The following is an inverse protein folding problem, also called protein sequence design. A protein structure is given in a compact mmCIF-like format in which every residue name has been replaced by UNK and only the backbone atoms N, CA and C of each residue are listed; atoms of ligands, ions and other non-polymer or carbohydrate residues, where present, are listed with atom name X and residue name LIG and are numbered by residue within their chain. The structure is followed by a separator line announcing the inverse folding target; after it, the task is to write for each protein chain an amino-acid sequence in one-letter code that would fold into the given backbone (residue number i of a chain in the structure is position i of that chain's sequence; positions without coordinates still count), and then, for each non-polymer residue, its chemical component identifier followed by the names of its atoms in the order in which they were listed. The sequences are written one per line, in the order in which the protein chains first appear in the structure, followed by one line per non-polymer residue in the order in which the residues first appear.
data_IF_909295261334
#
_entry.id   IF_909295261334
#
_cell.length_a   1.000
_cell.length_b   1.000
_cell.length_c   1.000
_cell.angle_alpha   90.00
_cell.angle_beta   90.00
_cell.angle_gamma   90.00
#
_symmetry.space_group_name_H-M   'P 1'
#
loop_
_entity.id
_entity.type
_entity.pdbx_description
1 polymer ?
#
# COMPACT_ATOMS: atom_id res chain seq x y z
N UNK A 1 26.03 -28.56 24.21
CA UNK A 1 24.94 -28.07 24.00
C UNK A 1 24.01 -27.41 22.30
N UNK A 2 22.99 -28.12 22.47
CA UNK A 2 22.26 -27.78 20.87
C UNK A 2 22.21 -26.39 20.69
N UNK A 3 22.30 -25.76 19.26
CA UNK A 3 21.91 -25.13 18.91
C UNK A 3 20.91 -24.35 18.47
N UNK A 4 20.68 -23.01 18.73
CA UNK A 4 19.04 -22.55 18.06
C UNK A 4 19.60 -21.62 17.18
N UNK A 5 20.00 -21.74 16.24
CA UNK A 5 19.66 -20.61 14.95
C UNK A 5 18.07 -20.89 14.95
N UNK A 6 17.47 -20.00 15.30
CA UNK A 6 15.96 -19.55 14.88
C UNK A 6 16.26 -18.11 13.78
N UNK A 7 16.15 -19.57 12.44
CA UNK A 7 16.31 -18.87 11.07
C UNK A 7 14.87 -18.15 10.75
N UNK A 8 15.26 -16.49 10.62
CA UNK A 8 14.42 -15.80 10.18
C UNK A 8 12.98 -15.97 9.27
N UNK A 9 11.95 -16.39 10.16
CA UNK A 9 11.40 -17.06 8.51
C UNK A 9 10.82 -15.74 8.10
N UNK A 10 11.00 -15.54 6.61
CA UNK A 10 10.68 -14.63 6.04
C UNK A 10 9.29 -15.28 5.30
N UNK A 11 8.62 -14.70 5.41
CA UNK A 11 6.87 -14.61 4.93
C UNK A 11 7.24 -15.54 4.11
N UNK A 12 7.03 -16.82 4.08
CA UNK A 12 6.54 -17.15 2.77
C UNK A 12 4.96 -17.25 1.93
N UNK A 13 4.92 -16.67 1.44
CA UNK A 13 3.79 -15.90 0.57
C UNK A 13 3.37 -16.97 -0.29
N UNK A 14 3.93 -17.91 -0.77
CA UNK A 14 3.74 -18.90 -1.75
C UNK A 14 2.42 -20.05 -1.04
N UNK A 15 1.37 -19.76 -1.88
CA UNK A 15 -0.10 -20.45 -1.75
C UNK A 15 -1.12 -19.81 -0.75
N UNK A 16 -0.63 -19.20 -0.07
CA UNK A 16 -2.52 -18.65 1.07
C UNK A 16 -3.00 -17.42 0.15
N UNK A 17 -4.19 -17.12 0.76
CA UNK A 17 -4.89 -16.14 -0.11
C UNK A 17 -4.66 -14.92 0.99
N UNK A 18 -4.69 -13.63 -0.26
CA UNK A 18 -3.75 -13.10 0.32
C UNK A 18 -4.83 -11.78 1.16
N UNK A 19 -4.08 -11.62 2.39
CA UNK A 19 -5.01 -10.96 3.25
C UNK A 19 -4.08 -9.94 3.82
N UNK A 20 -4.51 -8.87 2.95
CA UNK A 20 -3.74 -7.10 3.38
C UNK A 20 -3.45 -7.05 4.84
N UNK A 21 -3.96 -7.49 5.82
CA UNK A 21 -4.12 -7.27 6.90
C UNK A 21 -2.50 -7.69 7.96
N UNK A 22 -2.62 -8.84 7.37
CA UNK A 22 -1.45 -10.26 7.70
C UNK A 22 -0.31 -9.02 6.96
N UNK A 23 0.36 -8.57 6.02
CA UNK A 23 1.01 -7.91 5.25
C UNK A 23 1.37 -6.42 6.22
N UNK A 24 -0.22 -5.40 6.36
CA UNK A 24 0.17 -4.95 7.50
C UNK A 24 0.72 -5.07 8.99
N UNK A 25 0.37 -5.96 9.63
CA UNK A 25 0.87 -6.47 10.83
C UNK A 25 2.22 -7.23 10.97
N UNK A 26 2.71 -7.85 9.64
CA UNK A 26 3.82 -7.65 9.54
C UNK A 26 4.78 -7.06 9.44
N UNK A 27 4.79 -5.70 8.88
CA UNK A 27 5.48 -4.34 8.91
C UNK A 27 5.42 -3.84 10.37
N UNK A 28 4.15 -3.70 11.32
CA UNK A 28 3.91 -3.19 12.24
C UNK A 28 5.08 -4.20 13.54
N UNK A 29 5.18 -5.55 13.16
CA UNK A 29 5.99 -6.16 14.28
C UNK A 29 7.21 -6.14 13.74
N UNK A 30 7.80 -5.96 12.34
CA UNK A 30 9.07 -5.36 11.84
C UNK A 30 9.59 -4.22 12.70
N UNK A 31 8.77 -3.02 12.61
CA UNK A 31 9.04 -1.61 13.10
C UNK A 31 9.17 -1.89 14.48
N UNK A 32 8.65 -2.87 15.46
CA UNK A 32 8.73 -3.17 16.52
C UNK A 32 9.80 -3.56 17.45
N UNK A 33 10.70 -4.46 16.62
CA UNK A 33 11.67 -4.69 16.46
C UNK A 33 13.06 -3.98 16.40
N UNK A 34 13.06 -3.23 15.41
CA UNK A 34 13.96 -1.94 15.28
C UNK A 34 13.68 -1.09 16.34
N UNK A 35 14.29 -0.67 17.61
CA UNK A 35 14.24 -0.21 18.32
C UNK A 35 14.51 1.40 18.22
N UNK A 36 13.91 1.94 17.88
CA UNK A 36 13.26 3.43 16.47
C UNK A 36 11.79 3.25 16.49
N UNK A 37 10.83 3.67 17.66
CA UNK A 37 9.73 4.07 17.92
C UNK A 37 8.87 3.64 19.03
N UNK A 38 9.28 3.90 20.52
CA UNK A 38 8.55 3.90 21.46
C UNK A 38 7.42 5.15 20.91
N UNK A 39 6.68 5.26 19.84
CA UNK A 39 5.88 5.27 19.65
C UNK A 39 4.45 4.66 19.01
N UNK A 40 4.12 4.07 19.96
CA UNK A 40 2.40 2.85 19.45
C UNK A 40 1.93 3.98 18.13
N UNK A 41 2.10 3.67 16.92
CA UNK A 41 1.28 4.08 16.16
C UNK A 41 -0.11 3.20 15.99
N UNK A 42 -0.49 4.04 16.28
CA UNK A 42 -2.10 3.11 17.07
C UNK A 42 -2.49 3.30 15.49
N UNK A 43 -2.26 2.34 14.79
CA UNK A 43 -2.95 1.99 13.36
C UNK A 43 -4.45 1.56 13.99
N UNK A 44 -5.57 2.43 13.33
CA UNK A 44 -6.94 2.29 13.61
C UNK A 44 -7.39 0.87 12.71
N UNK A 45 -7.14 0.49 13.21
CA UNK A 45 -7.74 -1.54 12.53
C UNK A 45 -9.32 -1.45 12.28
N UNK A 46 -10.23 -0.83 12.41
CA UNK A 46 -11.51 -0.38 11.36
C UNK A 46 -11.04 0.35 10.03
N UNK A 47 -10.59 1.68 10.28
CA UNK A 47 -10.48 2.12 9.18
C UNK A 47 -9.28 1.68 8.02
N UNK A 48 -8.61 1.30 8.65
CA UNK A 48 -7.88 -0.03 7.52
C UNK A 48 -8.55 -1.42 7.11
N UNK A 49 -9.53 -1.97 7.98
CA UNK A 49 -10.35 -2.91 6.87
C UNK A 49 -11.23 -2.08 5.96
N UNK A 50 -12.01 -1.12 6.33
CA UNK A 50 -12.34 -0.23 5.58
C UNK A 50 -11.98 0.50 4.30
N UNK A 51 -10.80 1.08 4.72
CA UNK A 51 -10.17 1.56 3.41
C UNK A 51 -9.84 -0.26 2.63
N UNK A 52 -9.30 -1.20 2.60
CA UNK A 52 -9.13 -2.24 2.21
C UNK A 52 -10.41 -3.16 1.78
N UNK A 53 -11.37 -2.69 2.25
CA UNK A 53 -12.84 -3.43 2.12
C UNK A 53 -13.25 -2.62 0.33
N UNK A 54 -12.52 -1.20 0.01
CA UNK A 54 -12.94 -0.65 -1.61
C UNK A 54 -12.52 -1.18 -2.79
N UNK A 55 -11.36 -2.37 -2.34
CA UNK A 55 -10.57 -2.70 -3.25
C UNK A 55 -10.15 -4.19 -3.41
N UNK A 56 -11.58 -4.82 -2.76
CA UNK A 56 -11.76 -6.34 -2.56
C UNK A 56 -12.60 -6.70 -4.08
N UNK A 57 -13.11 -6.33 -4.58
CA UNK A 57 -12.70 -6.84 -6.17
C UNK A 57 -11.58 -6.69 -7.62
N UNK A 58 -10.39 -6.34 -6.70
CA UNK A 58 -8.93 -6.46 -7.94
C UNK A 58 -8.68 -7.34 -7.57
N UNK A 59 -7.77 -7.82 -8.46
CA UNK A 59 -6.95 -9.04 -7.94
C UNK A 59 -5.89 -8.83 -7.19
N UNK A 60 -5.26 -9.84 -6.77
CA UNK A 60 -3.76 -10.36 -5.62
C UNK A 60 -3.35 -8.85 -6.02
N UNK A 61 -2.63 -9.37 -7.32
CA UNK A 61 -1.63 -8.80 -8.13
C UNK A 61 -1.68 -7.13 -8.02
N UNK A 62 -2.88 -6.31 -8.64
CA UNK A 62 -3.01 -4.98 -8.45
C UNK A 62 -3.24 -4.91 -6.79
N UNK A 63 -3.44 -5.60 -6.25
CA UNK A 63 -3.39 -4.95 -4.97
C UNK A 63 -1.78 -4.87 -3.99
N UNK A 64 -1.79 -5.45 -4.83
CA UNK A 64 0.50 -6.14 -4.47
C UNK A 64 0.49 -4.65 -4.94
N UNK A 65 0.35 -3.88 -6.42
CA UNK A 65 1.00 -3.36 -6.88
C UNK A 65 1.12 -2.12 -6.43
N UNK A 66 -0.88 -1.78 -5.90
CA UNK A 66 -0.87 -0.33 -5.54
C UNK A 66 -0.47 -0.03 -3.93
N UNK A 67 -0.83 -1.56 -2.96
CA UNK A 67 -0.24 -1.42 -1.90
C UNK A 67 1.21 -1.30 -1.30
N UNK A 68 2.49 -2.04 -2.11
CA UNK A 68 3.39 -2.53 -1.78
C UNK A 68 4.11 -1.52 -2.51
N UNK A 69 4.37 -1.60 -3.69
CA UNK A 69 4.93 0.00 -4.58
C UNK A 69 4.54 0.87 -4.52
N UNK A 70 2.90 0.89 -4.53
CA UNK A 70 2.64 2.52 -5.20
C UNK A 70 2.88 3.15 -3.32
N UNK A 71 2.43 2.26 -2.36
CA UNK A 71 1.86 3.19 -0.79
C UNK A 71 2.77 3.14 -0.19
N UNK A 72 3.87 1.73 -0.02
CA UNK A 72 4.68 1.65 0.55
C UNK A 72 6.00 2.29 0.00
N UNK A 73 6.59 2.16 -0.80
CA UNK A 73 7.64 2.27 -1.86
C UNK A 73 7.20 3.66 -2.13
N UNK A 74 6.20 4.61 -2.25
CA UNK A 74 6.07 5.69 -2.75
C UNK A 74 6.12 6.05 -4.47
N UNK A 75 5.84 4.70 -4.97
CA UNK A 75 6.29 4.73 -6.07
C UNK A 75 4.45 5.80 -6.94
N UNK A 76 3.79 5.73 -6.43
CA UNK A 76 2.84 7.21 -7.15
C UNK A 76 2.86 8.56 -7.18
N UNK A 77 4.37 8.96 -6.76
CA UNK A 77 5.19 10.07 -7.07
C UNK A 77 5.92 9.74 -8.67
N UNK A 78 6.05 8.55 -9.29
CA UNK A 78 6.53 8.09 -10.57
C UNK A 78 5.50 7.45 -11.60
N UNK A 79 5.41 8.52 -12.51
CA UNK A 79 4.32 8.64 -13.36
C UNK A 79 4.41 7.48 -14.67
N UNK A 80 5.40 6.95 -14.41
CA UNK A 80 6.09 5.53 -15.32
C UNK A 80 4.83 4.84 -15.10
N UNK A 81 5.30 4.74 -13.34
CA UNK A 81 4.90 3.43 -12.67
C UNK A 81 3.26 3.51 -13.04
N UNK A 82 2.74 4.91 -12.55
CA UNK A 82 1.02 4.71 -12.97
C UNK A 82 0.82 4.27 -14.47
N UNK A 83 1.62 5.05 -15.46
CA UNK A 83 1.17 4.39 -16.43
C UNK A 83 1.00 3.00 -17.10
N UNK A 84 2.17 2.30 -16.32
CA UNK A 84 1.65 0.78 -16.29
C UNK A 84 0.84 0.41 -15.97
N UNK A 85 0.74 0.57 -14.35
CA UNK A 85 -0.18 -0.03 -13.49
C UNK A 85 -1.39 0.34 -14.07
N UNK A 86 -1.73 1.16 -14.87
CA UNK A 86 -3.69 1.55 -15.67
C UNK A 86 -3.87 0.64 -17.14
N UNK A 87 -2.45 0.25 -17.22
CA UNK A 87 -2.93 -0.60 -18.59
C UNK A 87 -2.30 -1.73 -18.62
N UNK A 88 -2.00 -2.61 -17.23
CA UNK A 88 -2.29 -4.20 -16.70
C UNK A 88 -3.56 -3.87 -15.92
N UNK A 89 -3.28 -5.45 -15.41
CA UNK A 89 -4.20 -5.86 -14.29
C UNK A 89 -5.95 -5.40 -14.46
N UNK A 90 -6.34 -5.14 -13.33
CA UNK A 90 -8.07 -4.64 -13.70
C UNK A 90 -7.80 -3.15 -13.86
N UNK A 91 -7.30 -2.14 -14.24
CA UNK A 91 -7.36 -0.66 -14.79
C UNK A 91 -7.22 -1.04 -16.09
N UNK A 92 -7.35 -2.26 -17.01
CA UNK A 92 -6.81 -2.20 -18.27
C UNK A 92 -7.72 -2.32 -19.12
N UNK A 93 -8.92 -2.48 -18.70
CA UNK A 93 -10.24 -2.31 -19.20
C UNK A 93 -11.24 -0.72 -18.94
N UNK A 94 -10.50 -0.61 -17.92
CA UNK A 94 -11.64 0.92 -17.77
C UNK A 94 -10.55 2.29 -18.45
N UNK A 95 -11.69 3.24 -18.69
CA UNK A 95 -10.89 4.78 -19.00
C UNK A 95 -10.02 5.42 -18.00
N UNK A 96 -9.07 5.86 -18.77
CA UNK A 96 -7.85 6.06 -18.19
C UNK A 96 -7.88 7.10 -17.02
N UNK A 97 -9.11 8.27 -17.27
CA UNK A 97 -9.60 9.23 -16.18
C UNK A 97 -10.27 8.06 -15.49
N UNK A 98 -10.92 7.37 -15.44
CA UNK A 98 -11.72 6.37 -14.44
C UNK A 98 -10.70 5.69 -13.14
N UNK A 99 -9.26 5.61 -14.14
CA UNK A 99 -8.26 4.66 -13.39
C UNK A 99 -7.69 5.75 -12.11
N UNK A 100 -7.08 6.79 -13.18
CA UNK A 100 -6.30 7.73 -12.17
C UNK A 100 -7.01 8.16 -11.05
N UNK A 101 -8.74 8.23 -11.14
CA UNK A 101 -9.41 9.42 -10.27
C UNK A 101 -9.87 7.73 -9.16
N UNK A 102 -9.80 6.50 -9.22
CA UNK A 102 -9.68 5.06 -8.35
C UNK A 102 -8.46 5.36 -7.51
N UNK A 103 -7.31 5.33 -8.58
CA UNK A 103 -6.15 5.68 -7.39
C UNK A 103 -5.79 6.96 -6.60
N UNK A 104 -6.45 8.28 -7.16
CA UNK A 104 -6.22 9.07 -6.32
C UNK A 104 -7.37 9.03 -4.98
N UNK A 105 -8.67 8.22 -4.84
CA UNK A 105 -9.58 8.08 -4.04
C UNK A 105 -8.86 7.19 -3.03
N UNK A 106 -7.59 6.27 -3.71
CA UNK A 106 -7.20 5.40 -2.75
C UNK A 106 -6.04 6.26 -2.11
N UNK A 107 -5.00 6.38 -2.54
CA UNK A 107 -4.26 7.14 -2.14
C UNK A 107 -4.39 8.14 -0.81
N UNK A 108 -5.60 8.79 -1.32
CA UNK A 108 -5.45 10.43 -0.58
C UNK A 108 -6.60 10.09 0.96
N UNK A 109 -7.21 8.31 0.79
CA UNK A 109 -7.63 8.25 2.00
C UNK A 109 -6.79 6.99 2.58
N UNK A 110 -5.63 6.92 2.38
CA UNK A 110 -4.58 6.56 3.45
C UNK A 110 -4.77 6.79 4.40
N UNK A 111 -4.97 5.67 5.68
CA UNK A 111 -5.31 5.60 6.89
C UNK A 111 -3.99 6.26 7.49
N UNK A 112 -4.23 7.34 8.66
CA UNK A 112 -3.57 8.29 9.33
C UNK A 112 -2.03 7.28 9.88
N UNK A 113 -2.34 6.34 10.52
CA UNK A 113 -1.52 5.43 11.05
C UNK A 113 -0.58 4.33 9.93
N UNK A 114 -1.38 4.70 8.79
CA UNK A 114 -0.15 3.91 7.47
C UNK A 114 0.89 5.17 7.34
N UNK A 115 -0.26 6.37 6.90
CA UNK A 115 0.52 7.54 6.23
C UNK A 115 1.96 8.33 6.74
N UNK A 116 1.87 8.12 8.97
CA UNK A 116 2.90 7.73 8.97
C UNK A 116 4.65 7.30 8.62
N UNK A 117 4.10 5.84 8.08
CA UNK A 117 5.26 5.35 7.55
C UNK A 117 6.09 5.74 6.08
N UNK A 118 5.18 6.95 5.35
CA UNK A 118 5.48 7.51 4.05
C UNK A 118 6.29 8.73 4.69
N UNK A 119 7.34 9.14 3.57
CA UNK A 119 7.50 10.59 3.91
C UNK A 119 6.57 11.61 3.47
N UNK A 120 6.38 12.73 4.64
CA UNK A 120 5.11 13.70 4.10
C UNK A 120 5.33 14.27 2.65
N UNK A 121 6.50 14.62 2.54
CA UNK A 121 6.48 14.96 0.59
C UNK A 121 6.54 14.14 -0.69
N UNK A 122 7.00 12.39 -0.48
CA UNK A 122 6.21 11.53 -1.16
C UNK A 122 4.86 11.56 -1.40
N UNK A 123 4.09 11.42 -0.24
CA UNK A 123 2.99 11.34 0.00
C UNK A 123 1.91 12.22 -0.57
N UNK A 124 2.12 14.06 -0.15
CA UNK A 124 1.95 15.05 -1.38
C UNK A 124 2.02 14.73 -2.73
N UNK A 125 3.11 14.47 -3.21
CA UNK A 125 3.77 14.14 -4.34
C UNK A 125 2.69 13.31 -5.08
N UNK A 126 2.46 12.04 -4.30
CA UNK A 126 1.42 11.11 -4.89
C UNK A 126 0.01 11.70 -5.33
N UNK A 127 -0.41 12.19 -3.86
CA UNK A 127 -1.67 12.77 -4.44
C UNK A 127 -1.73 14.01 -5.49
N UNK A 128 -0.73 14.67 -5.53
CA UNK A 128 -0.80 15.83 -6.63
C UNK A 128 -0.52 15.53 -7.91
N UNK A 129 0.07 14.26 -8.48
CA UNK A 129 -0.02 13.75 -9.32
C UNK A 129 -0.94 13.12 -9.75
N UNK A 130 -1.67 12.70 -8.79
CA UNK A 130 -2.88 11.79 -9.37
C UNK A 130 -3.81 12.47 -9.93
N UNK A 131 -4.17 13.33 -8.85
CA UNK A 131 -4.96 14.58 -8.57
C UNK A 131 -4.65 14.98 -10.23
N UNK A 132 -3.90 16.12 -10.51
CA UNK A 132 -3.55 16.11 -12.11
C UNK A 132 -3.77 15.23 -13.55
N UNK A 133 -3.40 13.94 -12.90
CA UNK A 133 -3.87 12.95 -14.11
C UNK A 133 -5.85 12.81 -14.29
N UNK A 134 -6.79 12.90 -12.85
CA UNK A 134 -7.58 12.88 -12.51
C UNK A 134 -8.23 14.00 -13.18
N UNK A 135 -8.01 15.26 -12.91
CA UNK A 135 -8.66 16.06 -13.63
C UNK A 135 -9.52 16.65 -12.43
N UNK A 136 -9.18 16.41 -11.27
CA UNK A 136 -9.81 16.73 -10.49
C UNK A 136 -8.89 18.09 -9.67
N UNK A 137 -8.97 19.31 -10.14
CA UNK A 137 -9.11 20.51 -10.03
C UNK A 137 -9.42 20.88 -8.50
#
# INVERSE_FOLDING_TARGET
MKRNTSLITHCHLQGKEFDPYQIFKSKCQRLSWSSVAESEVFIDKQAVIEWFATWSECSEQTLKSVLVDGILESQFNNITFILTLIQEGDFATMSSKQAYQILYEFVINTPKGIQEWIDEIDFKMSCDVLALLSKNR
#
